data_IF_270454702193
#
_entry.id   IF_270454702193
#
_cell.length_a   1.000
_cell.length_b   1.000
_cell.length_c   1.000
_cell.angle_alpha   90.00
_cell.angle_beta   90.00
_cell.angle_gamma   90.00
#
_symmetry.space_group_name_H-M   'P 1'
#
loop_
_entity.id
_entity.type
_entity.pdbx_description
1 polymer ?
#
# COMPACT_ATOMS: atom_id res chain seq x y z
N UNK A 1 -0.49 5.88 -29.98
CA UNK A 1 -1.30 6.03 -28.70
C UNK A 1 -0.81 5.78 -27.11
N UNK A 2 -0.63 7.11 -26.64
CA UNK A 2 -0.39 7.35 -25.45
C UNK A 2 -0.97 6.28 -24.63
N UNK A 3 -0.71 5.17 -24.00
CA UNK A 3 -1.37 4.40 -23.09
C UNK A 3 -1.65 5.32 -21.93
N UNK A 4 -3.17 4.98 -21.03
CA UNK A 4 -3.45 6.31 -20.54
C UNK A 4 -2.81 5.13 -19.05
N UNK A 5 -1.97 5.82 -17.78
CA UNK A 5 -2.26 5.18 -16.75
C UNK A 5 -3.15 4.46 -15.54
N UNK A 6 -2.98 3.56 -15.47
CA UNK A 6 -4.32 2.62 -14.64
C UNK A 6 -3.54 2.68 -13.16
N UNK A 7 -2.42 2.59 -13.08
CA UNK A 7 -1.89 2.46 -11.69
C UNK A 7 -0.57 3.10 -11.04
N UNK A 8 -0.87 3.17 -10.11
CA UNK A 8 0.90 4.17 -8.92
C UNK A 8 1.20 3.16 -8.02
N UNK A 9 2.56 3.11 -8.13
CA UNK A 9 3.18 2.71 -6.79
C UNK A 9 3.16 3.68 -5.41
N UNK A 10 2.53 3.10 -4.73
CA UNK A 10 1.92 3.59 -3.14
C UNK A 10 3.14 4.46 -2.70
N UNK A 11 4.21 4.52 -2.79
CA UNK A 11 5.69 5.23 -2.07
C UNK A 11 6.18 5.55 -2.93
N UNK A 12 6.16 5.37 -4.07
CA UNK A 12 7.41 5.70 -5.12
C UNK A 12 6.42 6.56 -6.26
N UNK A 13 5.48 6.48 -6.92
CA UNK A 13 4.58 7.42 -7.16
C UNK A 13 4.70 6.57 -9.10
N UNK A 14 4.63 6.62 -9.86
CA UNK A 14 5.19 6.83 -11.23
C UNK A 14 3.81 6.35 -12.07
N UNK A 15 4.05 5.54 -13.23
CA UNK A 15 3.11 5.23 -14.54
C UNK A 15 3.29 3.87 -14.70
N UNK A 16 2.10 3.68 -14.36
CA UNK A 16 2.07 1.88 -14.58
C UNK A 16 0.73 1.50 -15.06
N UNK A 17 0.40 0.54 -16.29
CA UNK A 17 -0.75 0.06 -16.67
C UNK A 17 -0.71 -2.16 -16.15
N UNK A 18 -1.40 -2.10 -15.15
CA UNK A 18 -2.24 -3.28 -15.69
C UNK A 18 -2.66 -3.27 -16.66
N UNK A 19 -1.90 -4.73 -17.24
CA UNK A 19 -2.05 -5.54 -18.86
C UNK A 19 -3.16 -6.18 -18.45
N UNK A 20 -2.55 -7.51 -17.75
CA UNK A 20 -3.62 -8.86 -17.35
C UNK A 20 -3.25 -9.26 -16.13
N UNK A 21 -3.47 -10.66 -15.59
CA UNK A 21 -3.31 -11.53 -14.28
C UNK A 21 -4.13 -12.90 -15.01
N UNK A 22 -3.12 -13.45 -15.17
CA UNK A 22 -3.22 -15.07 -15.17
C UNK A 22 -2.10 -15.94 -14.07
N UNK A 23 -2.58 -17.18 -14.51
CA UNK A 23 -2.17 -17.94 -13.57
C UNK A 23 -0.63 -18.26 -13.80
N UNK A 24 0.42 -18.75 -12.90
CA UNK A 24 1.47 -18.90 -13.36
C UNK A 24 1.43 -20.45 -13.27
N UNK A 25 2.39 -20.95 -14.49
CA UNK A 25 2.63 -22.12 -14.84
C UNK A 25 3.99 -22.83 -14.54
N UNK A 26 4.19 -24.32 -14.78
CA UNK A 26 5.67 -24.65 -13.86
C UNK A 26 5.99 -24.56 -12.44
N UNK A 27 7.00 -24.09 -12.28
CA UNK A 27 7.48 -23.45 -10.98
C UNK A 27 6.69 -22.64 -10.52
N UNK A 28 5.91 -21.78 -11.09
CA UNK A 28 5.19 -21.04 -10.13
C UNK A 28 3.33 -21.36 -10.48
N UNK A 29 3.55 -22.88 -10.72
CA UNK A 29 2.01 -23.24 -10.85
C UNK A 29 1.29 -22.96 -9.17
N UNK A 30 -0.57 -22.50 -9.49
CA UNK A 30 -1.11 -22.50 -8.07
C UNK A 30 -0.87 -20.80 -7.99
N UNK A 31 -0.04 -20.22 -8.15
CA UNK A 31 0.33 -18.80 -8.02
C UNK A 31 -0.65 -17.72 -8.87
N UNK A 32 -0.66 -16.67 -8.90
CA UNK A 32 -1.26 -15.36 -9.64
C UNK A 32 -0.44 -14.77 -9.76
N UNK A 33 -0.40 -13.79 -11.42
CA UNK A 33 0.97 -12.99 -11.96
C UNK A 33 0.11 -11.71 -12.39
N UNK A 34 0.71 -10.57 -12.20
CA UNK A 34 0.20 -9.52 -12.92
C UNK A 34 1.26 -9.22 -13.37
N UNK A 35 0.83 -9.21 -14.92
CA UNK A 35 1.78 -8.35 -15.76
C UNK A 35 1.25 -6.85 -15.95
N UNK A 36 2.49 -6.24 -16.19
CA UNK A 36 2.38 -4.71 -16.16
C UNK A 36 3.26 -4.10 -17.20
N UNK A 37 2.91 -2.90 -16.92
CA UNK A 37 3.78 -2.08 -18.31
C UNK A 37 4.06 -0.82 -17.34
N UNK A 38 5.44 -0.48 -16.86
CA UNK A 38 5.98 1.25 -16.58
C UNK A 38 6.10 1.89 -17.98
N UNK A 39 4.61 2.66 -18.03
CA UNK A 39 4.96 3.70 -19.04
C UNK A 39 5.99 4.70 -18.61
N UNK A 40 6.88 4.88 -17.90
CA UNK A 40 8.04 5.82 -18.28
C UNK A 40 9.11 5.20 -18.53
N UNK A 41 9.18 4.00 -18.35
CA UNK A 41 10.89 3.13 -18.77
C UNK A 41 10.16 2.28 -20.09
N UNK A 42 9.02 2.06 -20.28
CA UNK A 42 8.18 1.18 -21.45
C UNK A 42 8.58 -0.10 -21.79
N UNK A 43 8.89 -0.41 -20.44
CA UNK A 43 9.02 -1.97 -20.05
C UNK A 43 7.93 -2.73 -19.55
N UNK A 44 7.48 -3.85 -20.10
CA UNK A 44 6.58 -4.77 -19.58
C UNK A 44 7.61 -5.90 -18.28
N UNK A 45 6.49 -5.80 -17.37
CA UNK A 45 7.37 -6.51 -16.08
C UNK A 45 5.93 -7.51 -15.74
N UNK A 46 6.08 -8.53 -14.76
CA UNK A 46 5.79 -9.40 -14.26
C UNK A 46 5.93 -9.72 -12.40
N UNK A 47 5.23 -9.21 -11.83
CA UNK A 47 5.35 -9.20 -10.64
C UNK A 47 3.98 -10.80 -9.93
N UNK A 48 4.26 -10.93 -8.56
CA UNK A 48 2.97 -11.98 -7.89
C UNK A 48 2.09 -11.03 -7.65
N UNK A 49 0.83 -11.06 -7.90
CA UNK A 49 -0.46 -10.37 -7.49
C UNK A 49 -0.82 -10.20 -6.05
N UNK A 50 -0.01 -10.48 -5.69
CA UNK A 50 0.07 -10.69 -3.78
C UNK A 50 1.14 -9.05 -3.70
N UNK A 51 2.31 -8.81 -4.62
CA UNK A 51 3.29 -8.22 -4.80
C UNK A 51 2.81 -6.95 -5.00
N UNK A 52 2.26 -7.14 -6.11
CA UNK A 52 1.71 -5.97 -6.99
C UNK A 52 0.77 -5.37 -6.25
N UNK A 53 -0.57 -6.45 -5.45
CA UNK A 53 -1.64 -5.26 -4.73
C UNK A 53 -0.75 -4.68 -3.63
N UNK A 54 0.25 -5.10 -2.88
CA UNK A 54 1.15 -4.49 -1.71
C UNK A 54 1.68 -3.12 -2.49
N UNK A 55 2.73 -3.22 -3.45
CA UNK A 55 3.09 -2.06 -3.78
C UNK A 55 2.19 -0.84 -4.66
N UNK A 56 1.76 -1.44 -5.15
CA UNK A 56 1.02 -0.66 -6.47
C UNK A 56 -0.68 -0.09 -5.86
N UNK A 57 -1.21 0.49 -6.26
CA UNK A 57 -2.96 1.20 -6.32
C UNK A 57 -3.51 1.24 -7.14
N UNK A 58 -4.80 1.62 -7.94
CA UNK A 58 -5.00 2.53 -8.85
C UNK A 58 -5.05 3.63 -8.58
N UNK A 59 -5.05 4.10 -9.78
CA UNK A 59 -4.96 6.00 -9.65
C UNK A 59 -6.53 6.39 -9.44
N UNK A 60 -6.31 7.00 -8.41
CA UNK A 60 -7.61 7.45 -7.98
C UNK A 60 -8.33 9.15 -8.49
N UNK A 61 -9.47 9.09 -9.11
CA UNK A 61 -9.64 10.56 -9.62
C UNK A 61 -9.18 12.13 -8.97
N UNK A 62 -8.82 11.96 -7.72
CA UNK A 62 -8.15 13.15 -7.26
C UNK A 62 -6.88 13.05 -6.70
N UNK A 63 -6.02 11.73 -7.23
CA UNK A 63 -4.71 11.81 -7.62
C UNK A 63 -3.78 13.15 -7.87
N UNK A 64 -2.97 13.96 -8.00
CA UNK A 64 -2.48 14.67 -8.35
C UNK A 64 -1.39 13.87 -9.14
N UNK A 65 -1.64 14.60 -10.51
CA UNK A 65 -1.38 14.26 -12.14
C UNK A 65 0.15 13.97 -12.37
N UNK A 66 0.80 15.00 -11.31
CA UNK A 66 2.28 15.96 -11.54
C UNK A 66 2.92 14.03 -10.30
N UNK A 67 2.41 14.18 -9.31
CA UNK A 67 2.97 13.02 -8.70
C UNK A 67 2.31 11.81 -7.95
N UNK A 68 1.70 11.49 -8.65
CA UNK A 68 0.33 10.15 -8.82
C UNK A 68 0.29 9.54 -7.80
N UNK A 69 -0.38 10.76 -7.08
CA UNK A 69 -1.10 10.46 -5.40
C UNK A 69 -0.13 10.56 -3.90
N UNK A 70 1.48 10.62 -4.72
CA UNK A 70 2.76 10.31 -3.57
C UNK A 70 2.48 11.64 -2.70
N UNK A 71 2.23 13.00 -2.92
CA UNK A 71 2.55 14.03 -2.16
C UNK A 71 4.28 14.97 -2.73
N UNK A 72 5.03 14.10 -3.03
CA UNK A 72 6.28 14.54 -3.55
C UNK A 72 6.97 14.36 -4.70
N UNK A 73 7.85 15.68 -5.27
CA UNK A 73 8.65 15.58 -6.10
C UNK A 73 9.29 14.53 -6.69
N UNK A 74 8.60 13.55 -7.74
CA UNK A 74 9.29 12.98 -8.22
C UNK A 74 9.90 12.85 -9.59
N UNK A 75 9.29 14.41 -10.28
CA UNK A 75 10.17 14.92 -11.88
C UNK A 75 11.38 15.50 -10.94
N UNK A 76 11.62 15.69 -10.01
CA UNK A 76 12.76 16.59 -10.27
C UNK A 76 14.07 15.85 -9.27
N UNK A 77 13.57 14.26 -8.78
CA UNK A 77 14.30 12.94 -8.24
C UNK A 77 14.15 13.38 -6.76
N UNK A 78 13.63 14.60 -6.53
CA UNK A 78 13.90 15.00 -4.67
C UNK A 78 12.73 14.38 -4.07
N UNK A 79 12.72 13.53 -4.02
CA UNK A 79 11.78 12.94 -2.62
C UNK A 79 11.24 13.37 -1.40
N UNK A 80 12.13 14.62 -0.89
CA UNK A 80 11.86 14.99 0.30
C UNK A 80 10.95 16.35 0.08
N UNK A 81 10.82 16.50 -1.03
CA UNK A 81 10.55 18.08 -1.81
C UNK A 81 8.67 17.71 -1.59
N UNK A 82 8.03 18.08 -1.12
CA UNK A 82 6.42 18.16 -1.52
C UNK A 82 6.14 18.71 -2.91
N UNK A 83 5.52 17.80 -3.55
CA UNK A 83 5.00 18.07 -5.27
C UNK A 83 4.46 19.77 -5.29
N UNK A 84 5.06 20.32 -5.64
CA UNK A 84 4.37 21.80 -5.97
C UNK A 84 2.80 21.74 -6.24
N UNK A 85 2.81 20.85 -7.41
CA UNK A 85 0.96 20.90 -8.30
C UNK A 85 0.09 20.59 -6.89
N UNK A 86 0.27 20.17 -5.75
CA UNK A 86 -0.41 19.45 -4.76
C UNK A 86 -0.11 19.87 -3.44
N UNK A 87 0.80 21.02 -3.29
CA UNK A 87 1.26 21.37 -2.40
C UNK A 87 1.64 20.44 -0.91
N UNK A 88 2.07 19.05 -1.70
CA UNK A 88 2.83 18.31 -0.54
C UNK A 88 1.20 17.21 -0.13
N UNK A 89 0.21 17.29 -0.74
CA UNK A 89 -1.17 16.72 -0.24
C UNK A 89 -1.24 15.19 -0.97
N UNK A 90 -0.42 15.31 -2.54
CA UNK A 90 -1.09 14.10 -3.25
C UNK A 90 -2.52 13.84 -3.76
N UNK A 91 -2.94 15.16 -3.31
CA UNK A 91 -4.17 15.05 -3.83
C UNK A 91 -4.74 16.39 -4.38
N UNK A 92 -5.80 16.47 -5.20
CA UNK A 92 -6.24 17.44 -6.22
C UNK A 92 -7.85 17.94 -5.86
N UNK A 93 -8.16 19.09 -6.50
CA UNK A 93 -9.61 19.15 -7.02
C UNK A 93 -10.54 17.45 -7.38
N UNK A 94 -11.37 17.68 -6.95
CA UNK A 94 -12.57 16.76 -7.59
C UNK A 94 -12.72 16.34 -8.86
N UNK A 95 -12.33 17.50 -9.52
CA UNK A 95 -11.90 17.74 -11.47
C UNK A 95 -10.88 17.42 -12.05
N UNK A 96 -9.83 17.11 -11.23
CA UNK A 96 -8.43 16.29 -11.28
C UNK A 96 -7.40 18.19 -11.23
N UNK A 97 -8.26 19.05 -11.04
CA UNK A 97 -7.15 20.26 -11.33
C UNK A 97 -6.50 20.60 -9.71
N UNK A 98 -5.58 21.16 -10.10
CA UNK A 98 -4.21 21.50 -9.22
C UNK A 98 -5.20 22.84 -8.42
N UNK A 99 -5.00 22.95 -7.09
CA UNK A 99 -5.75 23.54 -6.29
C UNK A 99 -4.66 25.36 -6.49
N UNK A 100 -5.41 26.63 -7.02
CA UNK A 100 -4.82 27.47 -7.39
C UNK A 100 -4.50 28.86 -6.42
N UNK A 101 -5.17 28.34 -5.54
CA UNK A 101 -4.90 29.06 -3.96
C UNK A 101 -4.44 27.81 -2.59
N UNK A 102 -5.51 29.26 -1.79
CA UNK A 102 -5.07 28.39 -0.47
C UNK A 102 -6.53 27.72 0.24
N UNK A 103 -7.47 28.59 -0.39
CA UNK A 103 -8.64 28.28 0.33
C UNK A 103 -8.53 27.09 -0.82
N UNK A 104 -9.08 26.59 -2.15
CA UNK A 104 -8.81 25.45 -2.45
C UNK A 104 -7.95 24.00 -1.85
N UNK A 105 -7.03 24.37 -1.51
CA UNK A 105 -5.66 23.65 -1.01
C UNK A 105 -6.48 23.15 0.59
N UNK A 106 -7.23 23.77 1.47
CA UNK A 106 -7.74 23.53 2.69
C UNK A 106 -9.07 23.01 2.25
N UNK A 107 -10.05 22.95 1.65
CA UNK A 107 -10.93 22.36 1.17
C UNK A 107 -10.20 21.05 0.60
N UNK A 108 -9.40 20.47 0.18
CA UNK A 108 -8.98 19.59 -0.07
C UNK A 108 -8.48 18.62 0.77
N UNK A 109 -7.60 19.56 1.73
CA UNK A 109 -7.59 18.25 2.74
C UNK A 109 -8.35 18.48 4.14
N UNK A 110 -9.56 19.02 3.95
CA UNK A 110 -10.64 18.87 4.70
C UNK A 110 -11.27 17.86 4.31
N UNK A 111 -11.96 17.51 2.87
CA UNK A 111 -12.03 16.20 2.27
C UNK A 111 -10.99 14.86 2.69
N UNK A 112 -9.79 15.18 2.36
CA UNK A 112 -8.71 14.02 3.14
C UNK A 112 -8.94 13.69 4.46
N UNK A 113 -9.44 14.72 5.72
CA UNK A 113 -9.64 13.79 6.55
C UNK A 113 -10.96 13.32 7.54
N UNK A 114 -11.88 14.35 6.53
CA UNK A 114 -13.06 13.46 6.80
C UNK A 114 -13.32 12.10 6.29
N UNK A 115 -12.65 11.73 4.56
CA UNK A 115 -12.26 10.40 4.59
C UNK A 115 -11.34 9.42 5.73
N UNK A 116 -10.24 10.05 6.49
CA UNK A 116 -9.78 9.75 6.99
C UNK A 116 -10.33 9.23 8.76
N UNK A 117 -11.23 10.15 8.85
CA UNK A 117 -11.96 9.95 10.10
C UNK A 117 -13.23 9.08 9.59
N UNK A 118 -14.01 8.81 8.84
CA UNK A 118 -15.01 7.75 8.18
C UNK A 118 -14.27 6.41 8.35
N UNK A 119 -12.85 6.79 7.62
CA UNK A 119 -12.43 4.88 7.82
C UNK A 119 -11.91 4.59 9.21
N UNK A 120 -11.12 5.94 10.24
CA UNK A 120 -11.12 5.32 11.13
C UNK A 120 -12.53 4.69 11.95
N UNK A 121 -13.40 5.52 12.05
CA UNK A 121 -14.81 5.15 12.74
C UNK A 121 -15.21 3.97 12.23
N UNK A 122 -14.84 3.10 10.71
CA UNK A 122 -15.02 1.98 10.72
C UNK A 122 -14.43 0.89 11.25
N UNK A 123 -13.42 1.11 10.85
CA UNK A 123 -12.25 0.37 11.77
C UNK A 123 -12.81 0.13 13.55
N UNK A 124 -13.26 1.24 13.86
CA UNK A 124 -13.21 1.13 15.07
C UNK A 124 -14.74 0.31 15.89
N UNK A 125 -15.88 0.11 14.89
CA UNK A 125 -17.06 -0.40 14.84
C UNK A 125 -16.60 -1.89 14.22
N UNK A 126 -15.94 -2.13 13.74
CA UNK A 126 -15.46 -3.31 13.39
C UNK A 126 -14.57 -3.79 14.55
N UNK A 127 -13.35 -3.32 15.04
CA UNK A 127 -13.28 -4.00 16.69
C UNK A 127 -13.88 -3.68 17.68
N UNK A 128 -14.78 -2.96 17.61
CA UNK A 128 -15.96 -3.06 18.86
C UNK A 128 -17.11 -4.39 18.71
N UNK A 129 -16.77 -5.01 17.27
CA UNK A 129 -17.56 -6.49 17.51
C UNK A 129 -16.94 -7.95 17.98
N UNK A 130 -17.61 -8.57 18.48
CA UNK A 130 -17.05 -9.70 19.24
C UNK A 130 -16.44 -10.70 18.36
N UNK A 131 -17.04 -11.13 17.31
CA UNK A 131 -16.84 -11.84 16.22
C UNK A 131 -14.97 -11.37 16.12
N UNK A 132 -14.97 -10.18 15.53
CA UNK A 132 -13.51 -9.66 15.36
C UNK A 132 -12.30 -9.78 16.34
N UNK A 133 -13.12 -9.57 17.39
CA UNK A 133 -12.26 -9.71 18.64
C UNK A 133 -11.70 -11.09 19.20
N UNK A 134 -12.75 -12.13 18.83
CA UNK A 134 -12.21 -13.04 19.17
C UNK A 134 -11.44 -13.93 18.34
N UNK A 135 -11.53 -13.05 16.73
CA UNK A 135 -10.85 -13.71 15.77
C UNK A 135 -9.33 -13.54 16.15
N UNK A 136 -9.54 -12.28 16.15
CA UNK A 136 -7.75 -11.24 16.32
C UNK A 136 -7.30 -12.15 17.56
N UNK A 137 -7.74 -12.44 18.57
CA UNK A 137 -7.53 -13.18 20.12
C UNK A 137 -7.02 -14.54 19.44
N UNK A 138 -7.77 -15.34 19.03
CA UNK A 138 -7.15 -16.60 18.44
C UNK A 138 -6.02 -16.44 17.38
N UNK A 139 -5.73 -15.46 16.35
CA UNK A 139 -4.69 -15.66 15.41
C UNK A 139 -3.75 -14.85 16.69
N UNK A 140 -3.74 -13.75 17.87
CA UNK A 140 -2.10 -14.10 18.31
C UNK A 140 -1.80 -14.89 19.05
N UNK A 141 -2.89 -15.57 19.74
CA UNK A 141 -2.78 -16.94 19.99
C UNK A 141 -2.24 -17.73 19.62
N UNK A 142 -2.18 -18.14 18.21
CA UNK A 142 -1.52 -19.11 16.83
C UNK A 142 -0.67 -18.78 16.75
N UNK A 143 -0.05 -17.12 16.72
CA UNK A 143 1.36 -16.75 16.40
C UNK A 143 2.54 -16.39 18.26
N UNK A 144 1.54 -16.66 19.27
CA UNK A 144 2.43 -16.92 19.86
C UNK A 144 2.78 -18.63 20.28
N UNK A 145 1.94 -19.46 19.90
CA UNK A 145 2.16 -21.06 20.00
C UNK A 145 3.00 -21.31 18.64
N UNK A 146 3.12 -20.93 17.74
CA UNK A 146 3.92 -21.03 16.33
C UNK A 146 5.55 -20.58 16.78
N UNK A 147 5.33 -19.12 17.27
CA UNK A 147 6.93 -18.58 18.33
C UNK A 147 7.43 -19.47 19.11
N UNK A 148 6.38 -20.07 19.60
CA UNK A 148 7.07 -21.11 21.03
C UNK A 148 7.60 -22.20 20.45
N UNK A 149 6.90 -22.65 19.84
CA UNK A 149 7.10 -24.29 18.81
C UNK A 149 8.40 -23.89 18.23
N UNK A 150 8.77 -22.77 17.39
CA UNK A 150 10.40 -22.78 16.56
C UNK A 150 11.34 -21.86 17.72
N UNK A 151 10.55 -21.56 18.53
CA UNK A 151 11.80 -21.70 19.95
C UNK A 151 11.51 -22.87 20.59
N UNK A 152 11.08 -23.90 20.93
CA UNK A 152 11.39 -24.86 21.61
C UNK A 152 12.51 -26.20 20.54
N UNK A 153 11.97 -26.38 19.11
CA UNK A 153 12.49 -26.81 17.82
C UNK A 153 13.75 -26.11 17.35
N UNK A 154 14.11 -24.59 17.58
CA UNK A 154 15.21 -24.40 17.56
C UNK A 154 16.43 -24.40 18.48
N UNK A 155 17.87 -24.35 17.72
CA UNK A 155 18.70 -23.66 18.97
C UNK A 155 19.11 -22.65 19.54
N UNK A 156 18.19 -21.83 19.32
CA UNK A 156 18.04 -20.77 19.78
C UNK A 156 17.99 -19.94 21.24
N UNK A 157 18.33 -19.42 22.13
CA UNK A 157 18.38 -18.82 23.25
C UNK A 157 16.73 -18.03 23.31
N UNK A 158 16.44 -18.39 24.08
CA UNK A 158 15.03 -17.35 25.01
C UNK A 158 14.92 -15.75 24.43
N UNK A 159 13.64 -15.28 25.22
CA UNK A 159 13.76 -13.64 25.18
C UNK A 159 14.59 -13.53 26.04
N UNK A 160 15.12 -13.89 27.18
CA UNK A 160 16.52 -13.46 28.10
C UNK A 160 17.69 -14.30 28.07
N UNK A 161 17.83 -15.01 26.82
CA UNK A 161 19.46 -15.41 27.32
C UNK A 161 19.44 -16.88 27.77
N UNK A 162 18.62 -17.17 27.96
CA UNK A 162 18.64 -18.47 29.12
C UNK A 162 17.73 -20.01 28.42
N UNK A 163 18.47 -21.06 28.14
CA UNK A 163 18.16 -22.32 28.09
C UNK A 163 17.30 -22.89 29.53
N UNK A 164 16.61 -22.80 29.60
CA UNK A 164 15.79 -24.08 31.03
C UNK A 164 16.10 -25.10 30.43
N UNK A 165 16.77 -25.88 29.96
CA UNK A 165 17.26 -27.43 29.65
C UNK A 165 16.81 -27.97 31.44
N UNK A 166 15.74 -28.45 31.51
CA UNK A 166 15.80 -29.63 32.79
C UNK A 166 15.79 -30.63 32.67
N UNK A 167 17.16 -31.27 33.09
CA UNK A 167 17.09 -32.14 33.88
C UNK A 167 17.24 -32.29 35.07
#
# INVERSE_FOLDING_TARGET
MTTKPTHTHRTQGGRFTLVALHHGTGALDGQRLALYRDLDREVESVALEGEWRQHWREIEKDDCTLCMGTGTDQIKGNKRQPCGGCYGLGKVRPDGETPTDMWQLADIAGRIIQRQQTALQRLHSLEAMPEVQELVKRRQDEAVGRQEQQWRGGRGHGPNGQRRTGD
#
